data_IF_198904573487
#
_entry.id   IF_198904573487
#
_cell.length_a   1.000
_cell.length_b   1.000
_cell.length_c   1.000
_cell.angle_alpha   90.00
_cell.angle_beta   90.00
_cell.angle_gamma   90.00
#
_symmetry.space_group_name_H-M   'P 1'
#
loop_
_entity.id
_entity.type
_entity.pdbx_description
1 polymer ?
#
# COMPACT_ATOMS: atom_id res chain seq x y z
N UNK A 1 -15.01 30.81 49.65
CA UNK A 1 -14.07 31.53 49.37
C UNK A 1 -12.81 30.31 49.95
N UNK A 2 -11.70 30.61 49.27
CA UNK A 2 -10.52 29.46 49.58
C UNK A 2 -9.81 28.95 48.50
N UNK A 3 -9.10 29.76 48.24
CA UNK A 3 -8.01 30.00 47.41
C UNK A 3 -6.46 28.77 47.69
N UNK A 4 -6.28 28.69 46.72
CA UNK A 4 -4.56 27.91 46.49
C UNK A 4 -5.19 26.88 45.51
N UNK A 5 -3.74 26.19 45.11
CA UNK A 5 -2.47 27.44 44.60
C UNK A 5 -2.05 26.60 43.23
N UNK A 6 -1.89 27.38 42.14
CA UNK A 6 -0.55 26.79 40.80
C UNK A 6 0.79 26.50 41.12
N UNK A 7 1.13 25.22 40.96
CA UNK A 7 3.04 25.08 40.72
C UNK A 7 2.75 25.03 38.78
N UNK A 8 3.23 25.52 38.56
CA UNK A 8 4.04 25.74 36.93
C UNK A 8 5.08 24.65 36.71
N UNK A 9 5.29 23.70 36.97
CA UNK A 9 6.53 22.70 36.21
C UNK A 9 6.68 23.38 34.77
N UNK A 10 7.68 24.34 34.78
CA UNK A 10 8.76 24.80 33.71
C UNK A 10 9.53 23.80 32.97
N UNK A 11 9.42 22.47 32.30
CA UNK A 11 10.33 21.84 31.97
C UNK A 11 10.40 22.40 30.23
N UNK A 12 11.80 23.03 30.71
CA UNK A 12 12.63 23.31 29.58
C UNK A 12 14.03 22.10 29.47
N UNK A 13 14.04 21.57 28.44
CA UNK A 13 15.05 20.59 28.47
C UNK A 13 15.49 20.57 26.68
N UNK A 14 16.24 21.67 26.52
CA UNK A 14 17.15 21.09 24.74
C UNK A 14 16.85 20.55 23.87
N UNK A 15 16.27 21.16 23.22
CA UNK A 15 16.91 20.79 21.35
C UNK A 15 18.10 20.62 21.09
N UNK A 16 18.31 19.66 21.15
CA UNK A 16 19.74 19.22 20.26
C UNK A 16 20.09 19.34 18.76
N UNK A 17 19.67 19.87 17.65
CA UNK A 17 20.13 20.08 16.60
C UNK A 17 21.35 19.51 16.03
N UNK A 18 21.49 18.08 15.50
CA UNK A 18 22.14 18.03 14.67
C UNK A 18 22.05 17.88 13.78
N UNK A 19 22.58 18.97 12.56
CA UNK A 19 22.69 19.11 11.30
C UNK A 19 24.22 18.67 10.78
N UNK A 20 24.24 17.36 9.88
CA UNK A 20 25.56 17.18 9.25
C UNK A 20 24.99 15.93 8.74
N UNK A 21 25.25 16.00 7.12
CA UNK A 21 26.42 16.88 6.48
C UNK A 21 25.87 16.62 4.76
N UNK A 22 25.36 17.01 3.97
CA UNK A 22 25.67 17.00 2.41
C UNK A 22 27.11 15.54 2.09
N UNK A 23 27.07 15.25 1.29
CA UNK A 23 28.05 14.51 0.21
C UNK A 23 27.71 14.14 -0.77
N UNK A 24 27.34 14.87 -1.53
CA UNK A 24 27.56 14.22 -3.13
C UNK A 24 28.78 14.57 -4.07
N UNK A 25 29.04 12.86 -4.23
CA UNK A 25 30.17 12.28 -4.73
C UNK A 25 29.60 11.68 -5.99
N UNK A 26 29.58 12.70 -6.97
CA UNK A 26 29.57 11.95 -8.79
C UNK A 26 31.11 11.14 -9.43
N UNK A 27 30.43 10.00 -9.86
CA UNK A 27 31.66 9.17 -10.57
C UNK A 27 30.34 8.87 -11.64
N UNK A 28 30.92 9.24 -13.37
CA UNK A 28 30.26 9.09 -13.94
C UNK A 28 31.71 8.07 -14.64
N UNK A 29 30.59 6.90 -15.29
CA UNK A 29 31.42 6.19 -16.14
C UNK A 29 30.63 6.00 -17.10
N UNK A 30 31.14 5.90 -18.60
CA UNK A 30 30.85 6.02 -19.69
C UNK A 30 30.86 4.75 -20.57
N UNK A 31 30.35 4.06 -21.52
CA UNK A 31 30.92 2.90 -22.41
C UNK A 31 29.72 3.27 -23.10
N UNK A 32 30.09 3.75 -24.54
CA UNK A 32 29.38 3.54 -25.57
C UNK A 32 30.19 2.25 -26.34
N UNK A 33 29.28 1.43 -26.82
CA UNK A 33 30.23 0.54 -27.91
C UNK A 33 28.60 0.48 -29.01
N UNK A 34 29.51 0.60 -30.45
CA UNK A 34 28.84 1.17 -31.64
C UNK A 34 28.85 0.28 -32.61
N UNK A 35 27.96 0.81 -33.70
CA UNK A 35 28.36 -0.45 -34.85
C UNK A 35 27.86 -2.02 -35.03
N UNK A 36 27.04 -2.25 -36.64
CA UNK A 36 27.12 -2.10 -37.83
C UNK A 36 25.39 -3.04 -38.29
N UNK A 37 24.13 -2.49 -38.53
CA UNK A 37 23.64 -2.55 -40.06
C UNK A 37 23.96 -3.95 -40.66
N UNK A 38 23.06 -3.94 -41.49
CA UNK A 38 22.22 -4.35 -42.67
C UNK A 38 20.95 -5.42 -42.60
N UNK A 39 20.23 -4.74 -43.10
CA UNK A 39 19.54 -5.14 -44.67
C UNK A 39 19.12 -6.94 -44.17
N UNK A 40 17.68 -7.04 -45.17
CA UNK A 40 16.53 -6.82 -45.60
C UNK A 40 15.95 -8.39 -45.92
N UNK A 41 14.39 -7.73 -46.22
CA UNK A 41 13.98 -8.64 -47.18
C UNK A 41 13.09 -9.52 -46.82
N UNK A 42 11.71 -9.33 -46.12
CA UNK A 42 10.37 -9.91 -47.32
C UNK A 42 10.15 -11.53 -46.48
N UNK A 43 8.55 -11.00 -46.25
CA UNK A 43 7.33 -11.99 -46.67
C UNK A 43 6.68 -13.31 -45.69
N UNK A 44 6.09 -13.71 -44.88
CA UNK A 44 5.12 -14.37 -45.18
C UNK A 44 3.74 -13.96 -44.67
N UNK A 45 2.80 -13.81 -44.73
CA UNK A 45 1.91 -13.15 -44.05
C UNK A 45 0.98 -15.05 -44.16
N UNK A 46 0.79 -15.34 -42.74
CA UNK A 46 -0.35 -16.27 -42.93
C UNK A 46 -1.28 -16.13 -42.22
N UNK A 47 -2.67 -15.93 -42.83
CA UNK A 47 -3.76 -16.16 -41.64
C UNK A 47 -3.90 -17.54 -40.91
N UNK A 48 -3.64 -16.92 -39.76
CA UNK A 48 -4.02 -17.73 -38.43
C UNK A 48 -5.55 -17.34 -38.10
N UNK A 49 -6.37 -17.60 -37.91
CA UNK A 49 -7.72 -17.87 -37.75
C UNK A 49 -7.55 -16.93 -36.30
N UNK A 50 -8.16 -15.75 -36.45
CA UNK A 50 -8.32 -14.80 -35.32
C UNK A 50 -9.14 -15.80 -34.23
N UNK A 51 -8.56 -15.97 -33.42
CA UNK A 51 -9.40 -16.04 -32.03
C UNK A 51 -10.04 -15.03 -31.31
N UNK A 52 -11.36 -14.70 -30.93
CA UNK A 52 -12.01 -13.83 -30.34
C UNK A 52 -11.11 -13.43 -29.32
N UNK A 53 -10.49 -12.34 -29.49
CA UNK A 53 -9.53 -11.48 -28.16
C UNK A 53 -10.95 -11.08 -27.25
N UNK A 54 -10.27 -11.60 -25.95
CA UNK A 54 -11.14 -11.37 -24.84
C UNK A 54 -10.89 -10.04 -24.65
N UNK A 55 -11.94 -9.18 -24.81
CA UNK A 55 -11.84 -7.65 -24.37
C UNK A 55 -11.95 -7.96 -23.04
N UNK A 56 -10.74 -7.14 -22.70
CA UNK A 56 -9.88 -6.78 -21.09
C UNK A 56 -10.79 -5.85 -20.95
N UNK A 57 -11.88 -5.83 -19.79
CA UNK A 57 -13.02 -5.25 -19.24
C UNK A 57 -12.38 -4.79 -18.11
N UNK A 58 -11.82 -3.78 -17.89
CA UNK A 58 -10.92 -2.88 -16.87
C UNK A 58 -11.80 -2.89 -16.01
N UNK A 59 -12.18 -2.87 -14.60
CA UNK A 59 -12.66 -1.86 -13.78
C UNK A 59 -13.17 -0.47 -13.54
N UNK A 60 -13.94 -0.23 -13.48
CA UNK A 60 -14.18 1.92 -13.55
C UNK A 60 -13.98 1.81 -12.03
N UNK A 61 -14.47 1.04 -11.31
CA UNK A 61 -14.06 1.48 -9.68
C UNK A 61 -14.10 0.52 -8.73
N UNK A 62 -12.58 0.69 -7.93
CA UNK A 62 -12.41 -0.27 -6.63
C UNK A 62 -11.86 0.54 -5.63
N UNK A 63 -12.66 0.51 -4.39
CA UNK A 63 -12.41 0.73 -3.65
C UNK A 63 -12.61 -0.38 -2.01
N UNK A 64 -11.36 0.05 -1.06
CA UNK A 64 -11.18 -0.51 0.06
C UNK A 64 -11.53 0.00 1.09
N UNK A 65 -12.84 -0.18 2.11
CA UNK A 65 -13.60 0.60 3.30
C UNK A 65 -13.51 -0.22 4.19
N UNK A 66 -13.24 0.31 5.42
CA UNK A 66 -13.98 -0.61 6.86
C UNK A 66 -15.18 0.28 7.05
N UNK A 67 -16.11 -0.98 7.61
CA UNK A 67 -17.52 -0.66 8.02
C UNK A 67 -17.30 -0.86 9.71
N UNK A 68 -17.28 -0.11 10.44
CA UNK A 68 -17.16 -0.33 11.85
C UNK A 68 -18.58 -1.74 12.39
N UNK A 69 -18.10 -2.42 13.03
CA UNK A 69 -18.96 -3.56 14.02
C UNK A 69 -19.20 -3.11 15.14
N UNK A 70 -18.28 -2.83 16.06
CA UNK A 70 -18.38 -3.00 17.11
C UNK A 70 -16.79 -2.71 18.27
N UNK A 71 -17.24 -2.43 19.70
CA UNK A 71 -15.99 -2.13 20.15
C UNK A 71 -16.12 -3.05 21.42
N UNK A 72 -14.46 -3.71 21.72
CA UNK A 72 -14.63 -5.00 23.25
C UNK A 72 -14.72 -4.29 24.21
N UNK A 73 -14.71 -5.08 25.14
CA UNK A 73 -14.54 -4.50 26.42
C UNK A 73 -13.08 -3.29 26.74
N UNK A 74 -12.16 -3.56 26.05
CA UNK A 74 -10.87 -3.11 26.12
C UNK A 74 -10.84 -1.93 25.43
N UNK A 75 -11.56 -1.12 24.70
CA UNK A 75 -11.54 -0.29 23.36
C UNK A 75 -11.18 -0.69 21.94
N UNK A 76 -11.09 -2.03 21.86
CA UNK A 76 -10.71 -2.36 20.82
C UNK A 76 -12.22 -2.33 19.56
N UNK A 77 -11.87 -1.19 18.62
CA UNK A 77 -12.61 -1.45 17.45
C UNK A 77 -12.50 -2.34 16.77
N UNK A 78 -13.58 -2.84 16.30
CA UNK A 78 -13.67 -3.98 14.99
C UNK A 78 -14.53 -3.61 13.78
N UNK A 79 -13.47 -3.78 12.40
CA UNK A 79 -14.15 -3.44 11.37
C UNK A 79 -14.34 -4.67 10.37
N UNK A 80 -15.20 -4.52 9.79
CA UNK A 80 -15.45 -5.66 8.43
C UNK A 80 -14.44 -4.46 7.18
N UNK A 81 -13.81 -5.08 6.57
CA UNK A 81 -13.07 -5.37 5.29
C UNK A 81 -13.45 -5.21 3.84
N UNK A 82 -14.24 -4.41 3.13
CA UNK A 82 -14.99 -4.46 2.65
C UNK A 82 -13.76 -3.95 1.06
N UNK A 83 -14.32 -4.88 -0.10
CA UNK A 83 -14.14 -4.16 -1.34
C UNK A 83 -15.14 -4.47 -1.64
N UNK A 84 -15.24 -3.26 -2.67
CA UNK A 84 -16.27 -3.21 -3.97
C UNK A 84 -15.66 -2.56 -4.86
N UNK A 85 -16.31 -3.56 -6.21
CA UNK A 85 -15.46 -3.13 -7.51
C UNK A 85 -17.22 -3.16 -8.60
N UNK A 86 -16.84 -2.18 -8.98
CA UNK A 86 -18.08 -1.29 -9.64
C UNK A 86 -19.49 -1.54 -8.84
N UNK A 87 -19.51 -1.10 -7.59
CA UNK A 87 -20.90 -1.43 -7.08
C UNK A 87 -21.05 -2.50 -5.91
N UNK A 88 -20.71 -3.45 -6.77
CA UNK A 88 -20.60 -5.06 -5.93
C UNK A 88 -19.36 -5.09 -4.71
N UNK A 89 -20.03 -5.19 -3.67
CA UNK A 89 -19.26 -5.60 -2.30
C UNK A 89 -18.90 -6.84 -2.16
N UNK A 90 -17.88 -7.08 -1.35
CA UNK A 90 -17.22 -8.34 -1.34
C UNK A 90 -16.35 -7.84 0.37
N UNK A 91 -16.73 -9.31 1.12
CA UNK A 91 -16.36 -8.86 2.76
C UNK A 91 -14.93 -10.34 2.58
N UNK A 92 -13.80 -8.97 3.10
CA UNK A 92 -12.24 -9.88 3.08
C UNK A 92 -12.33 -10.16 4.42
N UNK A 93 -12.20 -9.28 5.44
CA UNK A 93 -11.94 -9.87 6.65
C UNK A 93 -12.56 -9.08 8.05
N UNK A 94 -12.56 -9.31 8.90
CA UNK A 94 -12.94 -8.23 10.13
C UNK A 94 -11.17 -8.34 11.19
N UNK A 95 -10.68 -6.90 11.19
CA UNK A 95 -9.68 -6.36 11.56
C UNK A 95 -9.87 -5.23 12.87
N UNK A 96 -8.37 -4.67 13.48
CA UNK A 96 -9.15 -3.70 14.58
C UNK A 96 -9.05 -1.93 14.19
N UNK A 97 -8.56 -2.27 13.14
CA UNK A 97 -8.28 -0.55 12.47
C UNK A 97 -8.34 -0.83 10.69
N UNK A 98 -9.02 -0.21 10.31
CA UNK A 98 -9.45 0.14 8.99
C UNK A 98 -9.99 1.45 8.39
N UNK A 99 -8.48 2.02 8.19
CA UNK A 99 -8.53 3.79 7.74
C UNK A 99 -8.37 3.61 6.21
N UNK A 100 -8.36 4.35 5.49
CA UNK A 100 -8.02 4.92 3.98
C UNK A 100 -6.50 4.94 4.25
N UNK A 101 -5.99 4.89 3.24
CA UNK A 101 -4.33 4.60 3.26
C UNK A 101 -4.06 5.44 1.74
N UNK A 102 -3.56 6.74 1.90
CA UNK A 102 -3.56 7.51 0.78
C UNK A 102 -2.36 6.92 0.00
N UNK A 103 -2.53 8.19 -0.80
CA UNK A 103 -1.35 7.41 -2.56
C UNK A 103 -0.14 7.81 -1.91
N UNK A 104 -0.06 9.08 -1.18
CA UNK A 104 1.36 9.11 -0.82
C UNK A 104 2.18 8.62 0.56
N UNK A 105 1.53 8.02 1.12
CA UNK A 105 1.68 7.50 2.08
C UNK A 105 1.87 5.70 2.28
N UNK A 106 1.45 4.93 0.60
CA UNK A 106 1.62 4.12 0.45
C UNK A 106 2.93 3.50 0.54
N UNK A 107 4.11 3.92 -0.42
CA UNK A 107 5.41 3.90 0.16
C UNK A 107 5.64 3.30 1.91
N UNK A 108 5.14 4.22 2.41
CA UNK A 108 5.80 3.99 3.87
C UNK A 108 5.09 2.10 3.96
N UNK A 109 3.87 1.73 3.46
CA UNK A 109 3.63 0.43 4.11
C UNK A 109 4.34 -1.06 2.75
N UNK A 110 4.82 -0.65 1.76
CA UNK A 110 5.63 -1.33 1.01
C UNK A 110 4.59 -1.77 0.06
N UNK A 111 3.40 -0.85 0.32
CA UNK A 111 2.29 -0.59 -1.22
C UNK A 111 2.59 -0.14 -2.50
N UNK A 112 2.55 -1.18 -3.55
CA UNK A 112 2.56 -0.46 -4.86
C UNK A 112 2.23 0.77 -5.04
N UNK A 113 2.71 1.60 -5.85
CA UNK A 113 2.22 3.20 -6.21
C UNK A 113 0.89 2.57 -7.08
N UNK A 114 1.01 2.13 -7.59
CA UNK A 114 0.03 1.46 -8.85
C UNK A 114 -1.18 0.99 -8.29
N UNK A 115 -1.38 0.53 -6.96
CA UNK A 115 -2.60 -0.10 -6.17
C UNK A 115 -3.56 0.82 -6.42
N UNK A 116 -4.65 0.12 -7.08
CA UNK A 116 -5.85 0.46 -6.77
C UNK A 116 -7.00 1.51 -5.51
N UNK A 117 -7.17 0.83 -4.80
CA UNK A 117 -7.20 1.16 -3.30
C UNK A 117 -6.42 0.64 -2.26
N UNK A 118 -6.50 1.26 -1.13
CA UNK A 118 -5.28 0.85 -0.01
C UNK A 118 -6.33 1.29 1.61
N UNK A 119 -6.39 0.50 2.37
CA UNK A 119 -6.74 0.26 3.77
C UNK A 119 -6.02 -0.06 4.75
N UNK A 120 -5.92 0.02 6.25
CA UNK A 120 -5.37 -0.41 7.17
C UNK A 120 -5.02 0.23 8.40
N UNK A 121 -4.81 -0.18 9.36
CA UNK A 121 -4.35 1.02 10.38
C UNK A 121 -3.34 -0.04 11.77
N UNK A 122 -3.08 0.45 12.74
CA UNK A 122 -2.15 0.10 14.29
C UNK A 122 -2.97 0.15 14.88
N UNK A 123 -3.38 -1.31 15.70
CA UNK A 123 -4.05 -1.18 17.28
C UNK A 123 -3.13 -2.23 17.88
N UNK A 124 -2.91 -1.70 19.55
CA UNK A 124 -2.57 -2.68 20.25
C UNK A 124 -1.34 -3.18 19.61
N UNK A 125 -0.09 -2.57 19.38
CA UNK A 125 0.91 -3.82 18.97
C UNK A 125 0.89 -4.50 17.72
N UNK A 126 0.22 -4.39 16.97
CA UNK A 126 -0.23 -5.12 15.66
C UNK A 126 -1.04 -4.04 14.86
N UNK A 127 -0.62 -4.60 13.47
CA UNK A 127 -1.34 -3.91 12.10
C UNK A 127 -1.71 -4.92 11.08
N UNK A 128 -3.13 -4.43 10.37
CA UNK A 128 -3.47 -5.00 9.63
C UNK A 128 -3.46 -4.19 8.32
N UNK A 129 -3.30 -4.42 6.64
CA UNK A 129 -3.05 -3.59 5.79
C UNK A 129 -3.91 -4.18 4.78
N UNK A 130 -4.57 -3.41 4.15
CA UNK A 130 -4.81 -3.91 2.59
C UNK A 130 -4.63 -3.33 1.24
N UNK A 131 -4.64 -3.82 0.24
CA UNK A 131 -4.40 -3.11 -0.97
C UNK A 131 -5.10 -4.12 -2.27
N UNK A 132 -6.08 -2.86 -2.86
CA UNK A 132 -5.89 -3.80 -4.44
C UNK A 132 -5.17 -3.20 -5.42
N UNK A 133 -4.64 -4.08 -6.44
CA UNK A 133 -4.20 -3.78 -7.61
C UNK A 133 -4.96 -5.03 -8.84
N UNK A 134 -4.40 -4.14 -10.32
CA UNK A 134 -4.94 -4.43 -11.33
C UNK A 134 -3.63 -5.44 -11.68
N UNK A 135 -4.05 -7.24 -11.89
CA UNK A 135 -2.88 -8.01 -11.98
C UNK A 135 -3.88 -8.98 -13.31
N UNK A 136 -2.70 -9.63 -14.18
CA UNK A 136 -3.65 -10.86 -14.59
C UNK A 136 -5.07 -10.30 -15.36
N UNK A 137 -5.28 -9.18 -15.69
CA UNK A 137 -6.32 -8.40 -16.01
C UNK A 137 -7.62 -8.81 -14.45
N UNK A 138 -7.42 -9.21 -13.59
CA UNK A 138 -8.10 -9.08 -12.27
C UNK A 138 -7.66 -8.38 -11.58
N UNK A 139 -8.57 -7.82 -10.58
CA UNK A 139 -8.12 -7.39 -8.96
C UNK A 139 -7.96 -8.40 -8.43
N UNK A 140 -6.65 -8.08 -7.84
CA UNK A 140 -6.00 -8.87 -6.52
C UNK A 140 -5.69 -8.34 -5.77
N UNK A 141 -6.13 -8.42 -4.24
CA UNK A 141 -6.22 -7.56 -3.27
C UNK A 141 -4.92 -9.03 -2.38
N UNK A 142 -4.17 -8.07 -1.70
CA UNK A 142 -3.34 -8.29 -0.66
C UNK A 142 -3.68 -8.01 0.98
N UNK A 143 -3.27 -9.12 1.47
CA UNK A 143 -3.08 -8.73 3.04
C UNK A 143 -1.86 -8.69 3.93
N UNK A 144 -1.41 -8.03 4.85
CA UNK A 144 -0.47 -7.72 5.27
C UNK A 144 -0.69 -7.10 6.73
N UNK A 145 0.25 -7.43 6.97
CA UNK A 145 0.29 -7.87 8.82
C UNK A 145 1.70 -6.74 9.28
N UNK A 146 1.80 -5.82 10.49
CA UNK A 146 3.25 -5.91 11.27
C UNK A 146 2.70 -6.11 12.80
N UNK A 147 3.76 -6.40 14.03
CA UNK A 147 3.65 -6.97 15.04
C UNK A 147 5.29 -6.35 15.47
N UNK A 148 4.92 -5.40 16.80
CA UNK A 148 5.81 -4.81 17.26
C UNK A 148 7.05 -6.29 18.09
N UNK A 149 6.48 -7.29 18.27
CA UNK A 149 7.55 -8.57 18.36
C UNK A 149 8.36 -9.36 17.38
N UNK A 150 8.04 -9.13 16.07
CA UNK A 150 8.20 -9.21 14.69
C UNK A 150 10.12 -8.81 14.44
N UNK A 151 10.67 -9.82 13.75
CA UNK A 151 12.34 -9.79 13.93
C UNK A 151 12.64 -8.91 12.71
N UNK A 152 11.69 -8.09 11.39
CA UNK A 152 12.08 -7.97 10.39
C UNK A 152 11.03 -6.68 10.46
N UNK A 153 11.30 -5.87 9.23
CA UNK A 153 10.66 -4.21 9.43
C UNK A 153 9.22 -4.82 8.11
N UNK A 154 9.11 -5.86 7.55
CA UNK A 154 8.22 -6.10 6.55
C UNK A 154 7.01 -6.09 7.10
N UNK A 155 5.99 -5.93 6.22
CA UNK A 155 4.70 -6.19 6.08
C UNK A 155 4.19 -7.49 5.68
N UNK A 156 4.58 -7.86 5.46
CA UNK A 156 4.43 -9.60 4.94
C UNK A 156 3.57 -10.12 4.24
N UNK A 157 3.34 -9.69 3.29
CA UNK A 157 1.90 -9.67 1.83
C UNK A 157 1.45 -10.86 1.71
N UNK A 158 0.06 -11.30 1.58
CA UNK A 158 -0.16 -12.00 1.09
C UNK A 158 -1.31 -12.09 0.16
N UNK A 159 -1.65 -12.59 -0.78
CA UNK A 159 -2.79 -12.24 -1.92
C UNK A 159 -3.89 -13.02 -1.17
N UNK A 160 -5.30 -12.67 -0.62
CA UNK A 160 -6.44 -12.96 0.11
C UNK A 160 -7.15 -13.72 -1.35
N UNK A 161 -7.55 -15.14 -0.56
CA UNK A 161 -8.23 -15.80 -1.65
C UNK A 161 -9.78 -15.22 -1.59
N UNK A 162 -10.34 -15.21 -2.99
CA UNK A 162 -11.86 -14.70 -2.84
C UNK A 162 -12.17 -15.53 -4.24
#
# INVERSE_FOLDING_TARGET
MTTSSATKGLITLSLLFLTMGCSSETKTEKTTETRTKEEATTSKETDEPTTPEEEIVTPKSVKLSGKFLSEDEYGGSHYQVILTIDGKKEILDTVMACEPISVKSRADYDIPADALASCGGWWAGGGDYFYAIWENNNVVVYQGWQDEGQKDNGFHWKAVKR
#
